data_IF_561572108291
#
_entry.id   IF_561572108291
#
_cell.length_a   1.000
_cell.length_b   1.000
_cell.length_c   1.000
_cell.angle_alpha   90.00
_cell.angle_beta   90.00
_cell.angle_gamma   90.00
#
_symmetry.space_group_name_H-M   'P 1'
#
loop_
_entity.id
_entity.type
_entity.pdbx_description
1 polymer ?
#
# COMPACT_ATOMS: atom_id res chain seq x y z
N UNK A 1 1.03 -30.34 3.27
CA UNK A 1 1.20 -29.17 2.55
C UNK A 1 1.95 -28.46 1.40
N UNK A 2 1.57 -28.21 0.08
CA UNK A 2 1.84 -28.27 -0.91
C UNK A 2 3.38 -26.75 -0.46
N UNK A 3 4.32 -26.97 -0.64
CA UNK A 3 5.45 -25.82 -0.72
C UNK A 3 5.18 -24.90 -1.65
N UNK A 4 5.47 -23.32 -1.08
CA UNK A 4 5.26 -22.63 -2.05
C UNK A 4 5.68 -23.09 -3.41
N UNK A 5 6.86 -23.26 -3.68
CA UNK A 5 7.82 -23.83 -4.92
C UNK A 5 6.67 -25.03 -5.56
N UNK A 6 5.94 -25.67 -5.00
CA UNK A 6 5.52 -27.05 -5.85
C UNK A 6 4.30 -26.03 -6.03
N UNK A 7 3.35 -24.89 -5.69
CA UNK A 7 2.41 -23.89 -5.92
C UNK A 7 3.06 -23.18 -7.28
N UNK A 8 4.18 -22.40 -7.28
CA UNK A 8 4.74 -21.83 -8.28
C UNK A 8 5.23 -22.31 -9.55
N UNK A 9 5.59 -23.88 -9.35
CA UNK A 9 5.72 -24.74 -10.41
C UNK A 9 4.11 -24.93 -10.96
N UNK A 10 3.49 -25.53 -10.59
CA UNK A 10 2.17 -25.77 -11.12
C UNK A 10 1.60 -24.47 -11.91
N UNK A 11 1.67 -23.03 -11.21
CA UNK A 11 1.46 -22.21 -12.03
C UNK A 11 1.87 -21.64 -12.94
N UNK A 12 3.05 -22.30 -13.32
CA UNK A 12 4.13 -22.21 -14.72
C UNK A 12 3.47 -23.17 -15.32
N UNK A 13 3.03 -24.58 -15.12
CA UNK A 13 2.73 -25.37 -15.99
C UNK A 13 1.04 -25.30 -16.66
N UNK A 14 0.36 -24.36 -15.80
CA UNK A 14 -1.27 -24.49 -16.17
C UNK A 14 -1.06 -23.54 -17.23
N UNK A 15 -2.17 -23.41 -18.23
CA UNK A 15 -2.89 -22.61 -19.02
C UNK A 15 -3.43 -21.58 -18.31
N UNK A 16 -3.10 -20.30 -18.57
CA UNK A 16 -4.21 -19.08 -18.23
C UNK A 16 -5.58 -19.50 -17.66
N UNK A 17 -6.20 -20.38 -19.03
CA UNK A 17 -7.20 -20.47 -18.92
C UNK A 17 -8.02 -21.44 -16.95
N UNK A 18 -6.74 -22.47 -16.96
CA UNK A 18 -6.89 -22.83 -15.90
C UNK A 18 -6.70 -22.50 -14.40
N UNK A 19 -6.08 -21.41 -14.80
CA UNK A 19 -5.99 -20.52 -13.42
C UNK A 19 -6.68 -19.88 -12.47
N UNK A 20 -7.50 -19.16 -13.44
CA UNK A 20 -8.99 -18.37 -13.37
C UNK A 20 -9.83 -19.42 -12.72
N UNK A 21 -10.26 -20.73 -12.71
CA UNK A 21 -11.08 -21.17 -11.80
C UNK A 21 -10.66 -21.66 -10.33
N UNK A 22 -9.33 -21.87 -10.14
CA UNK A 22 -8.16 -22.51 -9.18
C UNK A 22 -8.22 -21.21 -8.41
N UNK A 23 -7.89 -19.62 -9.23
CA UNK A 23 -7.99 -18.46 -7.83
C UNK A 23 -9.39 -18.56 -7.89
N UNK A 24 -10.06 -18.62 -8.47
CA UNK A 24 -11.37 -18.20 -7.71
C UNK A 24 -12.11 -19.49 -6.39
N UNK A 25 -11.61 -20.56 -6.62
CA UNK A 25 -11.87 -21.71 -5.77
C UNK A 25 -11.18 -21.04 -4.39
N UNK A 26 -10.00 -20.95 -4.40
CA UNK A 26 -8.96 -20.52 -3.66
C UNK A 26 -9.67 -19.08 -2.60
N UNK A 27 -10.37 -18.47 -3.41
CA UNK A 27 -10.65 -17.01 -2.99
C UNK A 27 -11.78 -17.31 -2.06
N UNK A 28 -12.67 -17.82 -2.64
CA UNK A 28 -13.84 -18.72 -1.95
C UNK A 28 -13.79 -19.33 -0.39
N UNK A 29 -12.78 -20.20 -0.70
CA UNK A 29 -12.13 -21.08 0.55
C UNK A 29 -11.37 -20.28 1.84
N UNK A 30 -10.85 -19.03 1.07
CA UNK A 30 -10.67 -18.08 2.27
C UNK A 30 -11.37 -17.14 2.87
N UNK A 31 -12.30 -17.19 2.02
CA UNK A 31 -13.81 -15.97 2.24
C UNK A 31 -14.71 -16.67 3.17
N UNK A 32 -14.83 -18.13 3.27
CA UNK A 32 -15.11 -18.98 4.29
C UNK A 32 -14.48 -19.45 5.40
N UNK A 33 -13.26 -19.33 5.18
CA UNK A 33 -12.56 -19.36 6.42
C UNK A 33 -12.76 -18.01 7.42
N UNK A 34 -12.54 -16.77 6.50
CA UNK A 34 -12.23 -15.35 7.46
C UNK A 34 -13.77 -15.21 7.76
N UNK A 35 -14.71 -15.68 7.22
CA UNK A 35 -16.23 -15.66 7.71
C UNK A 35 -16.88 -16.41 8.49
N UNK A 36 -16.44 -17.95 8.52
CA UNK A 36 -17.16 -18.80 9.43
C UNK A 36 -16.61 -19.08 10.56
N UNK A 37 -17.42 -19.93 11.56
CA UNK A 37 -17.19 -19.75 13.21
C UNK A 37 -16.79 -20.27 13.36
N UNK A 38 -15.49 -20.59 12.42
CA UNK A 38 -14.35 -21.80 13.02
C UNK A 38 -13.38 -20.52 13.49
N UNK A 39 -12.57 -20.43 14.64
CA UNK A 39 -11.31 -19.39 15.19
C UNK A 39 -10.06 -19.48 13.81
N UNK A 40 -10.07 -18.18 13.21
CA UNK A 40 -9.14 -17.67 12.65
C UNK A 40 -8.08 -18.02 13.21
N UNK A 41 -6.43 -18.21 12.82
CA UNK A 41 -5.09 -18.21 13.59
C UNK A 41 -4.95 -16.47 13.75
N UNK A 42 -4.47 -15.85 15.07
CA UNK A 42 -3.92 -14.78 15.29
C UNK A 42 -2.89 -14.62 14.43
N UNK A 43 -1.77 -16.00 14.35
CA UNK A 43 -0.66 -15.76 13.48
C UNK A 43 -0.41 -16.81 12.27
N UNK A 44 0.07 -16.05 11.59
CA UNK A 44 0.21 -17.45 10.36
C UNK A 44 2.12 -17.62 9.91
N UNK A 45 2.69 -18.74 9.56
CA UNK A 45 3.94 -18.53 9.36
C UNK A 45 4.01 -18.03 7.59
N UNK A 46 4.93 -17.32 7.75
CA UNK A 46 5.30 -16.34 6.38
C UNK A 46 6.59 -16.88 5.95
N UNK A 47 7.11 -16.67 4.64
CA UNK A 47 8.31 -16.79 4.28
C UNK A 47 9.54 -16.05 5.22
N UNK A 48 9.08 -14.78 5.29
CA UNK A 48 10.16 -14.65 6.48
C UNK A 48 9.72 -14.68 8.00
N UNK A 49 9.41 -15.55 8.72
CA UNK A 49 9.17 -16.22 10.05
C UNK A 49 7.35 -15.35 10.67
N UNK A 50 7.02 -16.08 11.74
CA UNK A 50 5.67 -15.96 12.36
C UNK A 50 5.36 -14.08 11.92
N UNK A 51 3.86 -14.18 11.82
CA UNK A 51 3.49 -12.43 11.23
C UNK A 51 2.03 -13.17 11.89
N UNK A 52 1.28 -11.53 12.28
CA UNK A 52 0.10 -11.87 12.49
C UNK A 52 -1.25 -11.79 11.27
N UNK A 53 -2.23 -12.40 11.47
CA UNK A 53 -2.73 -12.65 10.25
C UNK A 53 -3.40 -11.15 9.61
N UNK A 54 -3.70 -10.46 10.35
CA UNK A 54 -3.91 -8.87 9.78
C UNK A 54 -3.22 -8.23 9.00
N UNK A 55 -1.86 -8.66 9.35
CA UNK A 55 -0.55 -7.79 8.52
C UNK A 55 -0.39 -8.67 7.48
N UNK A 56 -0.23 -9.89 7.59
CA UNK A 56 -0.03 -10.76 6.40
C UNK A 56 -1.01 -10.65 5.73
N UNK A 57 -2.62 -10.33 6.03
CA UNK A 57 -3.66 -10.44 4.48
C UNK A 57 -3.20 -9.00 3.95
N UNK A 58 -2.95 -7.73 4.53
CA UNK A 58 -2.76 -6.47 4.66
C UNK A 58 -2.17 -6.03 3.51
N UNK A 59 -0.34 -6.66 3.69
CA UNK A 59 0.55 -7.02 2.77
C UNK A 59 0.21 -7.65 1.57
N UNK A 60 -0.57 -9.00 1.42
CA UNK A 60 -1.07 -9.65 0.11
C UNK A 60 -1.89 -8.26 -0.29
N UNK A 61 -2.99 -7.75 0.59
CA UNK A 61 -3.84 -7.09 -0.56
C UNK A 61 -2.68 -5.50 -1.23
N UNK A 62 -1.72 -5.29 -0.74
CA UNK A 62 -0.89 -4.52 -1.58
C UNK A 62 -0.11 -4.62 -2.10
N UNK A 63 0.21 -6.18 -2.27
CA UNK A 63 1.10 -6.58 -3.68
C UNK A 63 -0.12 -6.66 -4.65
N UNK A 64 -1.55 -7.43 -4.65
CA UNK A 64 -2.57 -6.85 -5.47
C UNK A 64 -3.00 -5.68 -6.36
N UNK A 65 -2.53 -4.68 -5.55
CA UNK A 65 -2.91 -3.37 -5.57
C UNK A 65 -1.73 -2.80 -6.46
N UNK A 66 -0.53 -3.32 -5.99
CA UNK A 66 0.87 -3.34 -6.62
C UNK A 66 0.63 -3.75 -8.46
N UNK A 67 -0.31 -5.11 -8.68
CA UNK A 67 -0.43 -6.26 -9.82
C UNK A 67 -1.16 -5.40 -10.58
N UNK A 68 -2.09 -4.75 -9.94
CA UNK A 68 -3.19 -4.24 -10.53
C UNK A 68 -3.04 -3.04 -11.24
N UNK A 69 -2.07 -2.00 -10.52
CA UNK A 69 -1.57 -0.39 -11.00
C UNK A 69 -0.27 -1.07 -12.60
N UNK A 70 0.31 -2.18 -12.19
CA UNK A 70 1.40 -2.73 -13.11
C UNK A 70 0.64 -3.03 -14.76
N UNK A 71 -0.45 -3.54 -14.57
CA UNK A 71 -1.62 -4.13 -15.48
C UNK A 71 -2.63 -3.57 -15.80
N UNK A 72 -2.86 -1.75 -15.45
CA UNK A 72 -3.61 -0.83 -15.51
C UNK A 72 -5.07 -1.34 -15.59
N UNK A 73 -5.41 -2.18 -14.31
CA UNK A 73 -6.83 -2.57 -13.60
C UNK A 73 -7.24 -1.72 -12.63
N UNK A 74 -8.33 -1.49 -12.62
CA UNK A 74 -9.43 -0.23 -11.72
C UNK A 74 -9.55 -1.02 -10.90
N UNK A 75 -8.87 -0.64 -9.35
CA UNK A 75 -9.35 -0.95 -8.29
C UNK A 75 -11.01 -0.48 -7.80
N UNK A 76 -11.40 -1.06 -6.92
CA UNK A 76 -12.42 -1.34 -6.16
C UNK A 76 -12.50 0.10 -4.71
N UNK A 77 -13.39 0.88 -5.30
CA UNK A 77 -12.92 2.13 -4.22
C UNK A 77 -12.64 1.16 -2.63
N UNK A 78 -13.36 0.35 -1.91
CA UNK A 78 -12.94 -0.29 -0.55
C UNK A 78 -11.32 -0.43 -0.67
N UNK A 79 -10.78 -1.31 -1.88
CA UNK A 79 -9.75 -1.72 -1.63
C UNK A 79 -8.73 -0.29 -1.82
N UNK A 80 -8.83 0.69 -2.42
CA UNK A 80 -8.07 2.13 -2.61
C UNK A 80 -8.26 2.54 -1.00
N UNK A 81 -9.14 2.73 -0.66
CA UNK A 81 -9.63 3.19 0.92
C UNK A 81 -8.33 2.57 1.74
N UNK A 82 -8.54 0.90 1.82
CA UNK A 82 -7.86 0.16 2.99
C UNK A 82 -6.17 0.19 2.31
N UNK A 83 -5.86 0.13 1.12
CA UNK A 83 -4.41 0.34 0.35
C UNK A 83 -3.83 1.80 1.22
N UNK A 84 -4.61 2.79 1.10
CA UNK A 84 -4.56 4.10 1.21
C UNK A 84 -3.59 4.00 2.67
N UNK A 85 -4.73 3.56 3.70
CA UNK A 85 -4.60 3.34 4.89
C UNK A 85 -3.69 2.70 5.49
N UNK A 86 -3.19 1.37 4.41
CA UNK A 86 -2.26 0.53 5.35
C UNK A 86 -0.73 1.17 4.52
N UNK A 87 -1.01 1.83 3.74
CA UNK A 87 0.56 2.21 2.79
C UNK A 87 0.72 4.22 4.44
N UNK A 88 -0.45 4.27 4.45
CA UNK A 88 0.20 5.82 5.12
C UNK A 88 0.32 5.33 6.11
N UNK A 89 -0.25 4.13 6.92
CA UNK A 89 0.45 3.57 8.44
C UNK A 89 1.87 3.58 8.54
N UNK A 90 1.90 2.29 7.60
CA UNK A 90 3.49 1.89 7.25
C UNK A 90 4.62 3.69 6.81
N UNK A 91 3.99 3.92 6.11
CA UNK A 91 4.69 5.82 6.30
C UNK A 91 4.94 6.46 7.46
N UNK A 92 3.59 6.74 8.52
CA UNK A 92 3.80 7.03 9.74
C UNK A 92 4.19 6.27 10.94
N UNK A 93 4.36 5.16 10.53
CA UNK A 93 5.29 4.23 11.40
C UNK A 93 6.74 4.87 10.97
N UNK A 94 7.33 4.74 9.83
CA UNK A 94 9.09 5.40 9.78
C UNK A 94 9.35 6.27 9.55
N UNK A 95 8.21 7.44 9.50
CA UNK A 95 8.58 9.17 9.27
C UNK A 95 8.04 9.50 10.06
N UNK A 96 7.15 8.74 11.22
CA UNK A 96 6.47 9.49 11.97
C UNK A 96 7.04 10.99 12.70
N UNK A 97 5.60 12.01 13.10
CA UNK A 97 5.95 13.16 13.64
C UNK A 97 5.11 14.15 13.16
N UNK A 98 5.66 15.64 13.67
CA UNK A 98 4.48 16.60 13.19
C UNK A 98 4.57 17.64 12.48
N UNK A 99 5.75 17.52 11.55
CA UNK A 99 5.84 18.68 10.73
C UNK A 99 5.39 18.76 9.34
N UNK A 100 4.80 17.79 9.04
CA UNK A 100 4.33 17.56 7.65
C UNK A 100 3.01 16.46 7.75
N UNK A 101 1.82 17.35 6.96
CA UNK A 101 0.80 16.45 7.04
C UNK A 101 0.25 16.34 6.01
N UNK A 102 0.27 14.77 5.07
CA UNK A 102 0.02 14.06 4.16
C UNK A 102 -1.34 13.45 4.39
N UNK A 103 -2.01 14.27 3.26
CA UNK A 103 -3.74 13.81 2.99
C UNK A 103 -3.81 13.39 1.90
N UNK A 104 -5.59 12.11 1.85
CA UNK A 104 -5.86 11.60 0.80
C UNK A 104 -7.08 11.23 0.89
N UNK A 105 -7.67 12.35 0.54
CA UNK A 105 -8.76 12.49 1.22
C UNK A 105 -9.86 11.12 0.19
N UNK A 106 -11.37 10.88 0.56
CA UNK A 106 -11.79 10.30 1.99
C UNK A 106 -10.87 9.39 2.86
N UNK A 107 -9.89 8.74 2.24
CA UNK A 107 -8.87 7.36 2.82
C UNK A 107 -8.50 7.82 4.05
N UNK A 108 -7.28 8.61 4.37
CA UNK A 108 -6.93 8.86 5.48
C UNK A 108 -6.24 10.29 5.53
N UNK A 109 -5.39 10.52 6.80
CA UNK A 109 -4.20 11.51 6.69
C UNK A 109 -3.28 10.96 7.41
N UNK A 110 -1.79 11.39 7.22
CA UNK A 110 -0.73 10.79 8.29
C UNK A 110 -0.12 12.11 8.74
N UNK A 111 0.49 12.50 9.71
CA UNK A 111 1.65 12.98 10.21
C UNK A 111 2.93 12.36 10.06
N UNK A 112 4.13 13.85 9.58
CA UNK A 112 5.45 12.72 9.62
C UNK A 112 6.57 13.97 9.80
N UNK A 113 7.31 13.46 10.39
CA UNK A 113 8.61 14.38 10.91
C UNK A 113 9.69 15.33 9.58
N UNK A 114 9.72 16.43 9.27
CA UNK A 114 10.97 16.68 8.65
C UNK A 114 12.14 16.11 8.98
N UNK A 115 12.66 15.74 8.18
CA UNK A 115 14.44 15.38 8.37
C UNK A 115 15.44 16.79 8.38
N UNK A 116 14.56 18.02 8.51
CA UNK A 116 15.53 19.47 8.82
C UNK A 116 14.69 19.68 10.07
N UNK A 117 15.73 20.16 10.98
CA UNK A 117 14.67 21.12 12.33
C UNK A 117 13.57 21.90 11.49
N UNK A 118 11.89 21.63 11.32
CA UNK A 118 11.36 22.76 11.61
C UNK A 118 10.21 23.21 12.88
N UNK A 119 9.45 23.90 12.81
CA UNK A 119 8.63 24.02 13.48
C UNK A 119 7.48 23.14 14.20
N UNK A 120 7.83 22.58 15.68
CA UNK A 120 6.75 21.37 16.02
C UNK A 120 5.46 22.26 16.58
N UNK A 121 4.72 21.44 15.34
CA UNK A 121 3.27 21.89 15.72
C UNK A 121 2.59 21.03 16.60
N UNK A 122 2.19 22.11 18.21
CA UNK A 122 1.13 21.47 19.11
C UNK A 122 -0.17 21.18 18.63
N UNK A 123 -0.44 22.03 18.15
CA UNK A 123 -2.04 22.42 17.78
C UNK A 123 -2.54 23.59 16.64
N UNK A 124 -3.24 23.49 15.47
CA UNK A 124 -3.79 24.33 14.43
C UNK A 124 -3.74 23.30 13.05
N UNK A 125 -3.43 24.04 11.94
CA UNK A 125 -3.07 23.75 10.83
C UNK A 125 -1.35 23.47 10.46
N UNK A 126 -1.09 22.22 10.27
CA UNK A 126 0.13 21.92 9.94
C UNK A 126 0.64 23.00 8.86
N UNK A 127 2.24 23.61 9.35
CA UNK A 127 3.06 24.32 8.00
C UNK A 127 2.79 23.95 7.36
N UNK A 128 3.05 22.37 6.94
CA UNK A 128 3.98 21.84 5.83
C UNK A 128 2.31 20.98 5.46
N UNK A 129 1.68 21.55 4.25
CA UNK A 129 0.35 19.83 3.65
C UNK A 129 0.80 19.80 2.15
N UNK A 130 0.59 18.54 2.56
CA UNK A 130 0.00 17.70 1.01
C UNK A 130 -0.63 17.01 0.58
N UNK A 131 -1.34 16.98 -0.52
CA UNK A 131 -2.73 16.67 -0.35
C UNK A 131 -3.10 15.63 -2.10
N UNK A 132 -3.37 14.37 -1.80
CA UNK A 132 -3.52 14.20 -3.19
C UNK A 132 -5.07 13.18 -3.48
N UNK A 133 -5.63 12.91 -4.30
CA UNK A 133 -6.13 11.60 -4.50
C UNK A 133 -6.11 10.25 -3.95
N UNK A 134 -6.72 9.82 -3.86
CA UNK A 134 -6.24 7.58 -3.56
C UNK A 134 -5.36 7.27 -4.63
N UNK A 135 -5.75 7.63 -5.80
CA UNK A 135 -5.06 6.68 -7.05
C UNK A 135 -3.37 7.50 -7.18
N UNK A 136 -3.26 8.77 -6.93
CA UNK A 136 -2.02 9.31 -6.94
C UNK A 136 -0.92 9.15 -5.75
N UNK A 137 -1.44 8.75 -4.67
CA UNK A 137 -1.26 8.03 -3.60
C UNK A 137 -0.67 6.99 -3.37
N UNK A 138 -1.45 6.18 -3.92
CA UNK A 138 -1.41 4.53 -4.68
C UNK A 138 -0.02 4.21 -5.53
N UNK A 139 -0.43 5.60 -6.54
CA UNK A 139 0.71 4.95 -7.22
C UNK A 139 2.32 5.84 -6.91
N UNK A 140 2.25 6.77 -5.79
CA UNK A 140 3.24 7.16 -5.27
C UNK A 140 4.32 6.54 -4.24
N UNK A 141 2.93 6.41 -3.30
CA UNK A 141 3.62 4.73 -2.68
C UNK A 141 4.01 3.55 -2.58
N UNK A 142 3.64 3.42 -3.99
CA UNK A 142 4.32 2.06 -5.02
C UNK A 142 5.41 2.42 -5.69
N UNK A 143 5.47 3.23 -6.15
CA UNK A 143 6.85 3.50 -7.03
C UNK A 143 6.47 3.68 -8.55
N UNK A 144 5.00 3.93 -8.87
CA UNK A 144 4.79 4.02 -10.23
C UNK A 144 4.64 5.35 -10.88
N UNK A 145 4.79 6.46 -9.72
CA UNK A 145 4.14 7.16 -10.61
C UNK A 145 5.83 8.06 -8.90
N UNK A 146 6.84 9.07 -9.68
CA UNK A 146 7.91 9.68 -9.07
C UNK A 146 6.72 10.77 -8.28
N UNK A 147 7.49 11.53 -7.25
CA UNK A 147 6.88 12.88 -6.40
C UNK A 147 6.95 13.92 -7.43
N UNK A 148 8.14 14.12 -7.77
CA UNK A 148 8.56 15.38 -9.41
C UNK A 148 7.39 14.94 -10.22
N UNK A 149 7.14 13.71 -10.91
CA UNK A 149 6.10 13.37 -11.62
C UNK A 149 4.76 14.25 -11.64
N UNK A 150 3.99 13.80 -10.17
CA UNK A 150 3.28 14.11 -9.72
C UNK A 150 2.83 15.47 -9.48
N UNK A 151 3.60 16.22 -9.22
CA UNK A 151 3.95 17.81 -8.89
C UNK A 151 3.86 18.75 -10.24
N UNK A 152 4.66 18.26 -10.86
CA UNK A 152 4.86 18.33 -12.38
C UNK A 152 3.20 18.70 -13.14
N UNK A 153 2.51 17.14 -13.24
CA UNK A 153 1.21 16.88 -13.54
C UNK A 153 -0.22 17.60 -12.60
N UNK A 154 0.41 18.26 -11.60
CA UNK A 154 -0.83 18.72 -10.64
C UNK A 154 -1.44 17.83 -10.13
N UNK A 155 -1.30 16.94 -9.88
CA UNK A 155 -1.90 15.60 -9.25
C UNK A 155 -1.60 15.85 -7.21
N UNK A 156 -0.96 16.86 -7.12
CA UNK A 156 -0.61 17.05 -5.60
C UNK A 156 -0.63 18.45 -5.26
N UNK A 157 -1.20 18.49 -4.31
CA UNK A 157 -1.66 20.25 -4.03
C UNK A 157 -0.83 20.33 -2.71
N UNK A 158 0.49 21.36 -2.99
CA UNK A 158 1.25 21.31 -1.35
C UNK A 158 1.34 22.59 -1.15
N UNK A 159 1.70 23.15 0.30
CA UNK A 159 1.63 24.00 1.07
C UNK A 159 3.23 23.56 1.95
N UNK A 160 3.52 24.88 2.16
CA UNK A 160 4.76 24.68 3.51
C UNK A 160 6.29 24.53 2.80
N UNK A 161 7.58 24.56 3.44
CA UNK A 161 8.50 24.53 3.08
C UNK A 161 9.53 23.48 2.96
N UNK A 162 8.84 22.30 3.62
CA UNK A 162 9.80 20.69 4.15
C UNK A 162 8.51 19.93 3.27
N UNK A 163 7.35 20.34 2.99
CA UNK A 163 6.77 19.27 1.79
C UNK A 163 7.63 18.61 0.50
N UNK A 164 8.16 19.11 0.03
CA UNK A 164 9.17 18.34 -1.21
C UNK A 164 10.00 17.02 -0.16
N UNK A 165 10.19 17.34 1.59
CA UNK A 165 10.86 15.68 1.75
C UNK A 165 10.34 15.04 1.78
N UNK A 166 8.73 15.13 1.26
CA UNK A 166 8.32 13.81 1.02
C UNK A 166 8.69 12.57 -0.01
N UNK A 167 9.15 13.16 -1.15
CA UNK A 167 10.24 12.73 -1.94
C UNK A 167 11.04 11.59 -1.55
N UNK A 168 11.57 12.04 -0.50
CA UNK A 168 12.58 11.30 0.11
C UNK A 168 11.98 9.87 0.91
N UNK A 169 11.08 10.07 1.46
CA UNK A 169 9.90 9.39 2.42
C UNK A 169 9.33 8.56 1.60
N UNK A 170 8.85 8.38 -0.10
CA UNK A 170 8.37 7.74 -0.90
C UNK A 170 9.21 6.98 -2.09
N UNK A 171 8.81 6.10 -2.57
CA UNK A 171 7.78 4.78 -2.31
C UNK A 171 7.80 4.23 -0.69
N UNK A 172 6.67 4.17 -0.28
CA UNK A 172 6.30 3.30 1.08
C UNK A 172 6.92 1.26 0.39
N UNK A 173 6.39 1.00 -0.98
CA UNK A 173 7.25 -0.13 -1.49
C UNK A 173 7.67 0.38 -2.57
N UNK A 174 8.50 0.02 -2.72
CA UNK A 174 9.26 -0.56 -4.29
C UNK A 174 8.62 -1.22 -5.27
N UNK A 175 7.37 -1.24 -5.44
CA UNK A 175 6.69 -2.39 -6.50
C UNK A 175 7.21 -2.02 -8.20
N UNK A 176 7.31 -0.96 -8.33
CA UNK A 176 8.10 -0.63 -9.95
C UNK A 176 9.42 -1.28 -10.12
N UNK A 177 10.34 -0.96 -9.19
CA UNK A 177 11.29 -1.84 -9.26
C UNK A 177 11.35 -3.32 -9.93
N UNK A 178 10.28 -4.70 -9.19
CA UNK A 178 10.25 -5.41 -9.02
C UNK A 178 9.42 -5.77 -10.67
N UNK A 179 8.76 -5.03 -10.94
CA UNK A 179 7.79 -4.80 -12.16
C UNK A 179 8.72 -4.97 -13.52
N UNK A 180 10.22 -4.46 -13.33
CA UNK A 180 10.50 -3.84 -14.29
C UNK A 180 10.06 -2.87 -15.55
N UNK A 181 9.47 -2.07 -14.41
CA UNK A 181 9.73 -0.48 -15.14
C UNK A 181 10.28 0.65 -14.96
#
# INVERSE_FOLDING_TARGET
>A
AHTLIEVARQIEEDSPEDLLPQASSLLSTVEERLTGTRPTPARVETLVGPARLTDHLRLTMIDGVCMALASGIALPRAVKVDACRTLATILGQTHGGRTIELRVPPATAVQLESTTAGPDHHRGTPPNVAESDMETFLALATGFLSWSQARENGRISTSGSHVEELAEMLPVVDAAHRCGR
#
